data_IF_694701905947
#
_entry.id   IF_694701905947
#
_cell.length_a   1.000
_cell.length_b   1.000
_cell.length_c   1.000
_cell.angle_alpha   90.00
_cell.angle_beta   90.00
_cell.angle_gamma   90.00
#
_symmetry.space_group_name_H-M   'P 1'
#
loop_
_entity.id
_entity.type
_entity.pdbx_description
1 polymer ?
#
# COMPACT_ATOMS: atom_id res chain seq x y z
N UNK A 1 -5.09 -15.55 0.25
CA UNK A 1 -4.52 -14.64 -0.75
C UNK A 1 -3.15 -15.54 -1.07
N UNK A 2 -2.35 -15.97 -0.05
CA UNK A 2 -0.90 -16.79 -0.18
C UNK A 2 -0.84 -17.79 -1.34
N UNK A 3 -1.80 -18.93 -2.06
CA UNK A 3 -2.16 -19.58 -2.86
C UNK A 3 -1.97 -18.74 -3.99
N UNK A 4 -2.79 -17.50 -4.50
CA UNK A 4 -2.53 -17.47 -5.89
C UNK A 4 -1.29 -16.82 -6.19
N UNK A 5 -0.58 -16.38 -5.32
CA UNK A 5 1.20 -16.30 -5.36
C UNK A 5 1.85 -17.21 -5.82
N UNK A 6 1.80 -18.72 -5.10
CA UNK A 6 2.29 -19.87 -5.06
C UNK A 6 2.03 -20.58 -7.14
N UNK A 7 0.97 -20.29 -7.28
CA UNK A 7 0.41 -20.53 -8.65
C UNK A 7 1.52 -19.49 -9.56
N UNK A 8 1.00 -18.35 -9.27
CA UNK A 8 1.71 -17.16 -10.42
C UNK A 8 3.47 -17.38 -10.26
N UNK A 9 3.86 -17.65 -9.06
CA UNK A 9 5.56 -18.34 -9.01
C UNK A 9 5.99 -19.65 -9.59
N UNK A 10 4.73 -21.00 -9.23
CA UNK A 10 5.00 -22.18 -9.78
C UNK A 10 4.88 -22.18 -11.44
N UNK A 11 3.94 -21.16 -12.04
CA UNK A 11 3.55 -20.44 -13.92
C UNK A 11 4.85 -19.57 -14.42
N UNK A 12 5.21 -18.54 -13.74
CA UNK A 12 6.32 -17.78 -14.09
C UNK A 12 7.80 -18.89 -14.10
N UNK A 13 8.43 -19.48 -12.99
CA UNK A 13 9.30 -20.61 -13.21
C UNK A 13 9.19 -21.44 -14.19
N UNK A 14 7.60 -21.76 -14.57
CA UNK A 14 7.99 -22.97 -15.43
C UNK A 14 8.09 -22.33 -17.14
N UNK A 15 7.64 -21.27 -17.07
CA UNK A 15 7.84 -20.05 -18.64
C UNK A 15 9.46 -19.68 -18.42
N UNK A 16 9.80 -19.33 -17.70
CA UNK A 16 10.97 -18.95 -18.27
C UNK A 16 12.31 -20.24 -18.16
N UNK A 17 11.69 -21.59 -16.78
CA UNK A 17 12.76 -22.26 -17.42
C UNK A 17 12.45 -23.42 -18.76
N UNK A 18 11.36 -22.72 -19.20
CA UNK A 18 11.01 -23.44 -20.40
C UNK A 18 11.27 -22.64 -21.93
N UNK A 19 11.53 -21.34 -21.96
CA UNK A 19 12.07 -20.29 -22.77
C UNK A 19 13.21 -19.44 -22.55
N UNK A 20 14.24 -20.35 -21.66
CA UNK A 20 15.32 -19.13 -21.47
C UNK A 20 15.63 -18.23 -22.24
N UNK A 21 16.17 -18.35 -23.13
CA UNK A 21 16.40 -17.24 -24.45
C UNK A 21 15.69 -15.79 -24.15
N UNK A 22 14.07 -16.10 -23.95
CA UNK A 22 13.52 -15.07 -24.24
C UNK A 22 13.78 -14.26 -22.80
N UNK A 23 14.13 -14.54 -22.06
CA UNK A 23 14.04 -13.65 -20.73
C UNK A 23 15.50 -13.94 -20.20
N UNK A 24 16.43 -14.04 -21.14
CA UNK A 24 18.03 -13.23 -20.61
C UNK A 24 18.74 -14.66 -19.96
N UNK A 25 17.83 -15.51 -19.92
CA UNK A 25 18.58 -16.71 -18.70
C UNK A 25 18.35 -15.93 -17.22
N UNK A 26 17.37 -15.79 -17.37
CA UNK A 26 17.11 -15.25 -15.65
C UNK A 26 16.24 -16.15 -15.35
N UNK A 27 15.87 -16.15 -13.91
CA UNK A 27 15.37 -16.72 -13.40
C UNK A 27 13.73 -15.82 -12.79
N UNK A 28 12.59 -16.16 -12.41
CA UNK A 28 11.52 -15.49 -12.11
C UNK A 28 11.25 -15.83 -10.60
N UNK A 29 11.54 -16.57 -10.00
CA UNK A 29 11.77 -16.86 -8.14
C UNK A 29 12.90 -16.14 -7.59
N UNK A 30 12.78 -15.06 -7.64
CA UNK A 30 14.10 -13.80 -7.28
C UNK A 30 13.33 -13.58 -5.92
N UNK A 31 14.14 -12.94 -4.86
CA UNK A 31 13.68 -12.34 -4.10
C UNK A 31 13.23 -11.25 -4.28
N UNK A 32 13.62 -10.00 -5.85
CA UNK A 32 13.43 -8.91 -6.15
C UNK A 32 12.20 -9.08 -6.77
N UNK A 33 12.01 -10.30 -7.18
CA UNK A 33 10.67 -10.29 -7.89
C UNK A 33 9.46 -11.20 -7.01
N UNK A 34 9.60 -11.64 -6.53
CA UNK A 34 8.79 -11.88 -4.64
C UNK A 34 8.35 -10.38 -4.24
N UNK A 35 9.40 -9.57 -3.87
CA UNK A 35 9.04 -8.03 -3.33
C UNK A 35 7.98 -6.81 -4.56
N UNK A 36 8.39 -7.31 -5.25
CA UNK A 36 7.56 -6.77 -6.35
C UNK A 36 6.49 -6.63 -6.55
N UNK A 37 5.75 -8.49 -6.50
CA UNK A 37 5.22 -9.07 -6.63
C UNK A 37 4.04 -8.52 -5.05
N UNK A 38 4.86 -8.67 -4.50
CA UNK A 38 4.17 -8.42 -2.94
C UNK A 38 3.53 -6.82 -3.18
N UNK A 39 4.72 -5.99 -3.18
CA UNK A 39 4.07 -4.41 -3.15
C UNK A 39 3.23 -3.63 -3.70
N UNK A 40 2.88 -4.85 -5.43
CA UNK A 40 2.15 -4.56 -6.48
C UNK A 40 0.44 -4.71 -5.91
N UNK A 41 0.61 -5.89 -4.87
CA UNK A 41 -0.89 -6.43 -4.71
C UNK A 41 -1.15 -5.72 -3.64
N UNK A 42 -0.03 -5.09 -2.47
CA UNK A 42 -0.51 -4.24 -1.13
C UNK A 42 -1.02 -3.31 -1.81
N UNK A 43 -0.61 -2.88 -2.85
CA UNK A 43 -0.89 -1.69 -3.54
C UNK A 43 -2.15 -1.34 -4.31
N UNK A 44 -2.64 -2.72 -5.31
CA UNK A 44 -3.78 -3.18 -5.44
C UNK A 44 -5.01 -2.61 -4.15
N UNK A 45 -4.64 -3.67 -3.35
CA UNK A 45 -5.53 -4.33 -2.16
C UNK A 45 -5.70 -2.96 -1.28
N UNK A 46 -5.07 -1.96 -1.16
CA UNK A 46 -4.77 -0.27 -0.38
C UNK A 46 -6.33 -0.04 -1.15
N UNK A 47 -5.86 0.27 -2.41
CA UNK A 47 -7.01 0.95 -2.96
C UNK A 47 -8.63 0.45 -2.69
N UNK A 48 -8.52 -0.66 -3.15
CA UNK A 48 -9.88 -1.27 -2.44
C UNK A 48 -10.46 -0.69 -1.25
N UNK A 49 -9.57 -0.94 -0.45
CA UNK A 49 -9.46 -0.94 1.09
C UNK A 49 -10.41 0.23 1.17
N UNK A 50 -8.93 0.88 0.46
CA UNK A 50 -9.73 2.88 0.89
C UNK A 50 -11.00 2.93 0.76
N UNK A 51 -11.46 3.09 -0.46
CA UNK A 51 -12.82 3.26 -1.57
C UNK A 51 -13.68 2.26 -0.66
N UNK A 52 -13.43 0.79 -0.34
CA UNK A 52 -14.53 0.62 1.07
C UNK A 52 -14.88 1.13 2.64
N UNK A 53 -13.72 1.87 3.17
CA UNK A 53 -13.54 2.54 3.98
C UNK A 53 -14.06 3.93 4.33
N UNK A 54 -13.27 4.52 2.75
CA UNK A 54 -13.94 6.04 2.67
C UNK A 54 -15.36 6.07 2.16
N UNK A 55 -16.03 5.26 1.41
CA UNK A 55 -17.46 4.86 1.28
C UNK A 55 -18.44 4.65 2.80
N UNK A 56 -18.02 3.10 3.33
CA UNK A 56 -18.57 2.96 4.45
C UNK A 56 -18.73 4.34 5.43
N UNK A 57 -17.49 5.05 5.40
CA UNK A 57 -17.71 6.51 6.45
C UNK A 57 -18.13 7.58 5.87
N UNK A 58 -18.72 7.93 4.78
CA UNK A 58 -19.60 8.88 4.37
C UNK A 58 -20.58 8.47 4.41
N UNK A 59 -21.36 7.21 3.97
CA UNK A 59 -22.54 6.64 4.08
C UNK A 59 -22.95 5.98 5.68
N UNK A 60 -22.27 6.38 6.67
CA UNK A 60 -22.30 5.85 8.28
C UNK A 60 -22.25 4.51 8.41
N UNK A 61 -22.12 3.66 7.35
CA UNK A 61 -22.59 1.89 7.53
C UNK A 61 -21.78 1.37 8.71
N UNK A 62 -22.60 0.30 9.28
CA UNK A 62 -22.27 -0.06 10.28
C UNK A 62 -21.05 -1.04 10.70
N UNK A 63 -20.38 -1.63 9.28
CA UNK A 63 -19.36 -2.06 8.98
C UNK A 63 -17.99 -0.73 9.33
N UNK A 64 -18.26 0.12 9.43
CA UNK A 64 -17.03 1.42 9.14
C UNK A 64 -15.63 0.84 9.99
N UNK A 65 -16.40 0.58 11.33
CA UNK A 65 -14.70 0.11 11.95
C UNK A 65 -14.23 -1.17 11.28
N UNK A 66 -15.08 -2.21 10.85
CA UNK A 66 -14.18 -3.29 10.25
C UNK A 66 -13.46 -2.73 8.99
N UNK A 67 -14.16 -1.88 8.51
CA UNK A 67 -13.39 -1.62 7.25
C UNK A 67 -11.46 -0.50 7.29
N UNK A 68 -12.04 0.25 8.27
CA UNK A 68 -10.48 0.74 9.21
C UNK A 68 -9.69 -0.22 9.88
N UNK A 69 -10.09 -1.04 10.31
CA UNK A 69 -9.52 -2.11 10.86
C UNK A 69 -8.59 -3.14 9.59
N UNK A 70 -9.57 -3.20 8.71
CA UNK A 70 -8.67 -4.19 7.83
C UNK A 70 -7.48 -3.23 7.31
N UNK A 71 -7.66 -1.67 6.86
CA UNK A 71 -6.54 -0.49 6.70
C UNK A 71 -5.56 -0.58 7.61
N UNK A 72 -6.07 -0.85 8.56
CA UNK A 72 -4.67 -0.69 9.86
C UNK A 72 -3.58 -1.73 9.39
N UNK A 73 -4.97 -3.43 9.26
CA UNK A 73 -3.94 -4.51 9.23
C UNK A 73 -2.93 -4.43 7.44
N UNK A 74 -3.72 -3.76 7.12
CA UNK A 74 -3.06 -3.87 5.53
C UNK A 74 -1.87 -3.06 5.52
N UNK A 75 -1.97 -1.58 6.62
CA UNK A 75 -0.76 -0.68 6.86
C UNK A 75 0.79 -1.42 7.70
N UNK A 76 0.12 -2.73 8.64
CA UNK A 76 1.50 -3.64 9.07
C UNK A 76 1.84 -4.10 7.64
N UNK A 77 0.95 -4.74 7.49
CA UNK A 77 1.59 -5.37 6.00
C UNK A 77 2.54 -5.04 4.95
N UNK A 78 2.02 -3.40 4.64
CA UNK A 78 3.05 -2.54 3.64
C UNK A 78 4.16 -2.41 4.92
N UNK A 79 3.84 -2.32 5.94
CA UNK A 79 5.49 -1.72 6.98
C UNK A 79 6.39 -3.11 6.99
N UNK A 80 6.03 -4.20 7.08
CA UNK A 80 6.83 -5.55 6.54
C UNK A 80 7.66 -5.59 5.61
N UNK A 81 6.60 -5.50 4.78
CA UNK A 81 7.25 -5.30 3.04
C UNK A 81 8.30 -4.17 3.24
N UNK A 82 8.70 -2.97 3.56
CA UNK A 82 9.02 -2.19 3.92
C UNK A 82 10.30 -2.81 4.90
N UNK A 83 10.15 -2.88 5.81
CA UNK A 83 11.05 -3.98 6.51
C UNK A 83 12.19 -4.71 6.19
N UNK A 84 11.51 -5.66 5.10
CA UNK A 84 12.24 -6.57 4.51
C UNK A 84 13.56 -5.98 3.23
N UNK A 85 13.35 -4.50 3.26
CA UNK A 85 14.58 -4.20 2.42
C UNK A 85 15.61 -2.76 3.12
N UNK A 86 14.48 -2.02 4.10
CA UNK A 86 14.96 -1.02 4.94
C UNK A 86 15.29 -1.22 6.54
N UNK A 87 15.31 -2.35 6.46
CA UNK A 87 15.47 -2.63 7.93
C UNK A 87 14.10 -2.16 8.74
N UNK A 88 13.90 -1.98 10.42
CA UNK A 88 13.06 -1.30 11.52
C UNK A 88 13.17 -0.29 11.30
N UNK A 89 14.40 0.44 11.26
CA UNK A 89 14.18 2.17 11.91
C UNK A 89 13.87 2.40 10.16
N UNK A 90 13.93 1.81 9.10
CA UNK A 90 13.11 2.43 7.78
C UNK A 90 11.67 1.88 7.70
N UNK A 91 11.37 0.66 8.24
CA UNK A 91 9.98 0.48 8.22
C UNK A 91 9.11 1.53 9.24
N UNK A 92 9.73 1.64 10.44
CA UNK A 92 8.93 2.71 11.24
C UNK A 92 8.77 4.49 10.72
N UNK A 93 10.00 4.62 10.01
CA UNK A 93 10.00 5.60 9.44
C UNK A 93 8.53 5.69 7.65
N UNK A 94 8.67 5.03 6.97
CA UNK A 94 7.61 4.42 6.28
C UNK A 94 6.21 4.66 7.18
N UNK A 95 6.11 3.72 8.39
CA UNK A 95 4.45 4.23 8.77
C UNK A 95 4.57 5.35 9.28
N UNK A 96 5.52 6.15 9.45
CA UNK A 96 4.92 7.49 10.32
C UNK A 96 4.53 8.33 8.80
N UNK A 97 4.98 8.45 7.83
CA UNK A 97 5.02 8.80 6.81
C UNK A 97 3.36 8.67 6.22
N UNK A 98 3.21 7.31 5.94
CA UNK A 98 1.81 6.76 5.59
C UNK A 98 0.98 6.89 6.40
N UNK A 99 1.24 7.05 7.70
CA UNK A 99 -0.23 7.24 8.58
C UNK A 99 -0.95 8.58 8.57
N UNK A 100 0.60 9.45 8.90
CA UNK A 100 -0.02 10.73 8.92
C UNK A 100 -0.37 11.71 7.86
N UNK A 101 0.11 11.32 6.27
CA UNK A 101 -0.25 11.69 5.60
C UNK A 101 -0.91 11.38 4.39
N UNK A 102 -1.12 10.55 4.49
CA UNK A 102 -1.89 9.70 3.71
C UNK A 102 -3.57 8.87 4.38
N UNK A 103 -3.33 7.92 5.48
CA UNK A 103 -4.26 7.60 6.06
C UNK A 103 -5.06 8.82 7.05
N UNK A 104 -4.39 9.08 7.50
CA UNK A 104 -4.98 10.64 8.65
C UNK A 104 -5.89 11.60 7.43
N UNK A 105 -5.16 11.50 6.01
CA UNK A 105 -5.96 12.48 5.00
C UNK A 105 -7.19 11.92 4.53
N UNK A 106 -7.04 10.36 4.40
CA UNK A 106 -8.29 10.11 3.88
C UNK A 106 -9.31 9.81 4.68
N UNK A 107 -9.56 9.79 6.25
CA UNK A 107 -10.08 10.13 7.49
C UNK A 107 -10.79 11.82 7.41
N UNK A 108 -9.87 12.52 7.27
CA UNK A 108 -10.19 14.05 7.06
C UNK A 108 -10.58 14.30 5.94
N UNK A 109 -11.20 13.56 4.71
CA UNK A 109 -11.39 13.29 3.50
C UNK A 109 -12.96 13.29 3.71
N UNK A 110 -13.25 12.02 4.12
CA UNK A 110 -14.41 11.63 4.91
C UNK A 110 -15.35 12.29 5.64
N UNK A 111 -14.34 12.79 6.81
CA UNK A 111 -15.05 14.30 7.30
C UNK A 111 -15.48 14.91 7.02
N UNK A 112 -14.52 15.50 6.26
CA UNK A 112 -14.95 16.83 5.11
C UNK A 112 -16.40 16.82 4.53
N UNK A 113 -16.54 15.57 4.06
CA UNK A 113 -17.34 15.29 3.16
C UNK A 113 -19.03 15.06 4.12
N UNK A 114 -18.61 14.30 4.98
CA UNK A 114 -20.05 14.33 5.65
C UNK A 114 -20.64 15.88 6.04
N UNK A 115 -19.68 16.77 6.67
CA UNK A 115 -19.97 17.79 7.12
C UNK A 115 -19.93 19.26 5.62
N UNK A 116 -19.81 18.97 4.31
CA UNK A 116 -19.36 19.69 3.64
C UNK A 116 -18.57 21.00 4.02
N UNK A 117 -17.55 20.32 4.49
CA UNK A 117 -16.41 21.51 4.71
C UNK A 117 -15.42 21.51 3.91
N UNK A 118 -15.47 22.38 2.87
CA UNK A 118 -14.64 22.95 1.77
C UNK A 118 -13.43 23.36 2.55
N UNK A 119 -13.16 23.78 3.42
CA UNK A 119 -11.77 24.14 3.53
C UNK A 119 -11.00 22.31 4.47
N UNK A 120 -11.88 22.09 5.33
CA UNK A 120 -11.21 20.63 5.58
C UNK A 120 -10.25 19.65 4.30
N UNK A 121 -11.51 19.54 3.32
CA UNK A 121 -11.74 19.07 1.98
C UNK A 121 -10.51 19.63 1.35
N UNK A 122 -9.57 20.64 1.34
CA UNK A 122 -8.61 21.36 0.38
C UNK A 122 -7.09 21.17 1.61
N UNK A 123 -7.78 21.52 3.22
CA UNK A 123 -6.35 20.69 3.58
C UNK A 123 -5.97 19.30 3.72
N UNK A 124 -7.02 18.29 3.40
CA UNK A 124 -6.22 17.00 3.55
C UNK A 124 -6.06 16.58 1.64
N UNK A 125 -6.51 17.45 0.85
CA UNK A 125 -6.12 17.38 -0.26
C UNK A 125 -4.21 18.01 -0.35
N UNK A 126 -4.45 18.78 0.19
CA UNK A 126 -3.13 19.43 0.55
C UNK A 126 -2.00 18.20 1.70
N UNK A 127 -2.39 17.30 2.14
CA UNK A 127 -1.84 16.23 3.16
C UNK A 127 -1.37 15.20 2.09
N UNK A 128 -1.87 14.87 1.21
CA UNK A 128 -1.93 13.98 -0.13
C UNK A 128 -1.15 14.13 -0.90
N UNK A 129 -0.58 15.63 -1.17
CA UNK A 129 0.42 16.17 -1.48
C UNK A 129 1.46 16.01 -1.03
N UNK A 130 1.61 16.21 0.09
CA UNK A 130 2.72 16.14 1.59
C UNK A 130 3.12 15.20 1.08
N UNK A 131 1.88 14.18 1.58
CA UNK A 131 2.46 12.89 1.24
C UNK A 131 3.41 12.48 0.41
N UNK A 132 2.99 12.60 -0.93
CA UNK A 132 4.04 12.34 -2.45
C UNK A 132 5.61 12.98 -2.02
N UNK A 133 5.79 14.15 -1.56
CA UNK A 133 6.41 14.43 -0.99
C UNK A 133 7.92 13.73 -0.07
N UNK A 134 7.31 13.49 0.98
CA UNK A 134 7.82 13.23 2.28
C UNK A 134 8.25 11.44 2.13
N UNK A 135 7.30 10.58 1.24
CA UNK A 135 7.71 9.42 0.94
C UNK A 135 8.61 9.81 -0.44
N UNK A 136 8.67 10.80 -0.90
CA UNK A 136 9.95 10.64 -2.11
C UNK A 136 11.23 10.71 -1.51
N UNK A 137 11.14 11.77 -0.46
CA UNK A 137 11.92 11.79 0.36
C UNK A 137 13.08 10.56 1.53
N UNK A 138 11.71 10.10 2.17
CA UNK A 138 11.87 8.56 2.43
C UNK A 138 12.73 7.23 1.61
N UNK A 139 12.05 7.38 0.44
CA UNK A 139 12.94 6.41 -0.58
C UNK A 139 14.20 6.86 -1.08
N UNK A 140 14.61 8.40 -1.00
CA UNK A 140 15.64 8.98 -1.08
C UNK A 140 17.18 9.01 -0.15
N UNK A 141 16.57 8.48 0.88
CA UNK A 141 17.27 8.76 1.90
C UNK A 141 17.62 7.31 2.44
N UNK A 142 16.72 6.05 2.79
CA UNK A 142 16.23 5.26 3.16
C UNK A 142 17.79 4.19 2.18
N UNK A 143 18.38 3.53 3.15
CA UNK A 143 19.49 3.14 2.56
C UNK A 143 19.33 1.59 3.78
#
# INVERSE_FOLDING_TARGET
YSRMYDISKALSVAITTQMPEKFDNTKADTKAADLRSTLNSLAAEHVALANISMTAGVDQAKDYDAANWAEDMHTADFKAAMKSVYGQAGADQFEQVWTKNHIEAQANLVTAAINDDKKMMGDAQDMLKMFSNDFGAFLGAAT
#
